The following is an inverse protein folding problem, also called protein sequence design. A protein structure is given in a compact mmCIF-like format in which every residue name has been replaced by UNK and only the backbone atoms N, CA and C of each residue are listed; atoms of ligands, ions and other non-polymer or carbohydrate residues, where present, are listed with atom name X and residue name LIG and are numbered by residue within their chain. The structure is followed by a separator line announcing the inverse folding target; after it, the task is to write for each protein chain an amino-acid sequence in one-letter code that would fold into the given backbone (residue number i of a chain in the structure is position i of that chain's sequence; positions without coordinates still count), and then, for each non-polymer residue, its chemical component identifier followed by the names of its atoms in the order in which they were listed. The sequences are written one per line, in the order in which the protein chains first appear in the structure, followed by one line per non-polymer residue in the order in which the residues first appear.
data_IF_295196501583
#
_entry.id   IF_295196501583
#
_cell.length_a   1.000
_cell.length_b   1.000
_cell.length_c   1.000
_cell.angle_alpha   90.00
_cell.angle_beta   90.00
_cell.angle_gamma   90.00
#
_symmetry.space_group_name_H-M   'P 1'
#
loop_
_entity.id
_entity.type
_entity.pdbx_description
1 polymer ?
#
# COMPACT_ATOMS: atom_id res chain seq x y z
N UNK A 1 24.93 18.62 11.75
CA UNK A 1 23.85 17.95 12.91
C UNK A 1 22.76 18.20 11.66
N UNK A 2 21.94 17.63 11.11
CA UNK A 2 20.94 16.99 10.59
C UNK A 2 19.34 17.58 11.50
N UNK A 3 19.08 18.73 11.39
CA UNK A 3 17.86 19.11 12.06
C UNK A 3 16.89 18.07 12.24
N UNK A 4 16.06 17.36 13.21
CA UNK A 4 15.23 16.88 13.21
C UNK A 4 14.20 17.96 13.16
N UNK A 5 13.09 17.64 11.91
CA UNK A 5 11.92 18.53 12.16
C UNK A 5 10.95 17.55 12.33
N UNK A 6 10.22 18.07 13.08
CA UNK A 6 8.78 16.62 13.81
C UNK A 6 7.82 17.12 11.86
N UNK A 7 7.60 16.01 11.79
CA UNK A 7 6.27 16.41 10.59
C UNK A 7 4.80 16.51 11.53
N UNK A 8 4.77 18.29 11.22
CA UNK A 8 3.31 18.96 11.81
C UNK A 8 2.65 18.50 11.22
N UNK A 9 2.59 17.54 10.09
CA UNK A 9 0.71 17.71 9.28
C UNK A 9 1.14 16.32 9.09
N UNK A 10 -0.25 15.63 8.89
CA UNK A 10 -0.56 14.59 8.60
C UNK A 10 -0.46 13.90 7.17
N UNK A 11 -0.10 13.18 6.72
CA UNK A 11 0.52 13.04 5.29
C UNK A 11 -0.86 12.18 4.99
N UNK A 12 -1.45 12.28 3.56
CA UNK A 12 -2.52 12.20 2.67
C UNK A 12 -2.08 10.80 1.46
N UNK A 13 -2.80 9.57 2.09
CA UNK A 13 -2.44 7.99 1.39
C UNK A 13 -3.85 8.00 0.38
N UNK A 14 -3.40 7.58 -0.91
CA UNK A 14 -4.58 6.78 -1.37
C UNK A 14 -3.79 5.82 -2.50
N UNK A 15 -4.67 4.91 -3.10
CA UNK A 15 -4.11 3.71 -3.83
C UNK A 15 -4.82 4.60 -5.52
N UNK A 16 -3.64 4.76 -6.43
CA UNK A 16 -4.31 4.85 -7.14
C UNK A 16 -4.34 3.65 -8.07
N UNK A 17 -3.31 3.19 -8.32
CA UNK A 17 -3.96 1.55 -9.00
C UNK A 17 -3.40 0.67 -8.29
N UNK A 18 -3.37 -0.79 -8.55
CA UNK A 18 -3.39 -2.07 -7.45
C UNK A 18 -3.42 -3.27 -8.70
N UNK A 19 -2.87 -3.91 -8.43
CA UNK A 19 -2.53 -5.29 -9.27
C UNK A 19 -1.72 -5.95 -8.88
N UNK A 20 -2.58 -7.46 -8.71
CA UNK A 20 -1.89 -8.30 -8.75
C UNK A 20 -1.24 -9.27 -9.67
N UNK A 21 -0.02 -9.43 -9.42
CA UNK A 21 0.64 -10.15 -10.72
C UNK A 21 1.62 -11.45 -10.60
N UNK A 22 1.39 -12.31 -9.24
CA UNK A 22 1.78 -13.35 -9.43
C UNK A 22 0.99 -14.04 -7.85
N UNK A 23 1.20 -14.78 -7.67
CA UNK A 23 0.25 -16.29 -6.67
C UNK A 23 -0.18 -15.11 -5.16
N UNK A 24 1.03 -14.45 -5.04
CA UNK A 24 1.16 -13.91 -3.35
C UNK A 24 1.92 -12.51 -3.44
N UNK A 25 1.49 -11.80 -4.85
CA UNK A 25 2.96 -10.70 -5.19
C UNK A 25 1.94 -9.63 -5.88
N UNK A 26 2.15 -8.42 -6.11
CA UNK A 26 1.71 -7.17 -6.52
C UNK A 26 2.18 -6.40 -6.63
N UNK A 27 2.02 -5.16 -7.54
CA UNK A 27 2.23 -3.87 -7.91
C UNK A 27 1.11 -2.71 -7.30
N UNK A 28 1.23 -1.54 -7.06
CA UNK A 28 0.15 -0.62 -7.10
C UNK A 28 1.52 0.84 -7.24
N UNK A 29 0.53 2.02 -7.33
CA UNK A 29 0.93 3.30 -7.55
C UNK A 29 0.19 3.88 -6.07
N UNK A 30 0.80 4.58 -5.78
CA UNK A 30 0.35 5.19 -4.23
C UNK A 30 -0.07 6.11 -4.73
N UNK A 31 -1.10 7.09 -4.07
CA UNK A 31 -0.27 8.40 -3.89
C UNK A 31 -0.05 9.00 -2.63
N UNK A 32 1.26 9.59 -2.36
CA UNK A 32 1.45 9.82 -1.16
C UNK A 32 1.66 11.66 -0.56
N UNK A 33 0.68 12.54 -0.45
CA UNK A 33 0.74 14.17 -0.84
C UNK A 33 0.66 14.15 -2.22
N UNK A 34 1.90 15.00 -2.62
CA UNK A 34 1.93 15.70 -3.62
C UNK A 34 3.09 14.47 -4.57
N UNK A 35 3.01 13.46 -4.33
CA UNK A 35 3.79 12.30 -5.23
C UNK A 35 3.21 11.10 -4.94
N UNK A 36 3.68 10.64 -6.48
CA UNK A 36 3.40 8.96 -6.45
C UNK A 36 4.35 8.04 -6.25
N UNK A 37 4.19 7.34 -6.06
CA UNK A 37 4.99 5.87 -5.46
C UNK A 37 4.78 4.57 -5.91
N UNK A 38 5.59 4.46 -7.27
CA UNK A 38 5.27 3.24 -7.65
C UNK A 38 5.73 1.71 -6.27
N UNK A 39 4.97 1.08 -5.99
CA UNK A 39 5.74 0.00 -4.94
C UNK A 39 5.30 -1.49 -5.72
N UNK A 40 6.22 -2.34 -4.95
CA UNK A 40 5.51 -3.58 -5.04
C UNK A 40 5.55 -4.23 -3.72
N UNK A 41 4.95 -5.39 -4.07
CA UNK A 41 4.18 -5.78 -2.78
C UNK A 41 4.12 -7.43 -2.85
N UNK A 42 4.47 -8.06 -1.42
CA UNK A 42 3.91 -9.91 -1.31
C UNK A 42 3.16 -9.63 -0.36
N UNK A 43 2.20 -10.74 -0.27
CA UNK A 43 1.21 -10.81 0.16
C UNK A 43 0.66 -12.14 0.70
N UNK A 44 0.24 -12.44 1.82
CA UNK A 44 -0.40 -14.00 2.46
C UNK A 44 -1.74 -13.55 2.26
N UNK A 45 -2.43 -14.24 1.32
CA UNK A 45 -3.65 -14.40 1.30
C UNK A 45 -4.64 -15.80 2.75
N UNK A 46 -5.73 -15.70 3.46
CA UNK A 46 -6.21 -16.52 3.57
C UNK A 46 -7.94 -16.35 4.15
N UNK A 47 -8.53 -17.53 4.68
CA UNK A 47 -10.08 -17.12 4.38
C UNK A 47 -10.58 -16.77 5.55
N UNK A 48 -11.48 -15.19 5.70
CA UNK A 48 -11.55 -15.14 6.88
C UNK A 48 -13.31 -14.94 6.79
N UNK A 49 -14.01 -13.97 8.07
CA UNK A 49 -15.55 -14.20 8.03
C UNK A 49 -15.72 -12.97 9.30
N UNK A 50 -16.58 -12.37 8.80
CA UNK A 50 -17.25 -11.58 10.11
C UNK A 50 -17.96 -12.40 10.98
N UNK A 51 -17.98 -13.25 11.11
CA UNK A 51 -18.75 -14.37 11.94
C UNK A 51 -20.31 -14.21 12.12
N UNK A 52 -20.93 -14.05 10.74
CA UNK A 52 -22.34 -14.30 10.52
C UNK A 52 -22.26 -14.79 9.21
N UNK A 53 -23.27 -16.25 9.07
CA UNK A 53 -23.06 -16.89 7.74
C UNK A 53 -23.28 -16.09 6.63
N UNK A 54 -22.63 -16.74 5.65
CA UNK A 54 -22.60 -15.69 4.24
C UNK A 54 -21.76 -14.49 4.18
N UNK A 55 -20.85 -14.04 5.36
CA UNK A 55 -19.66 -13.15 5.51
C UNK A 55 -18.27 -13.39 5.36
N UNK A 56 -18.06 -14.58 4.72
CA UNK A 56 -17.20 -15.25 4.54
C UNK A 56 -16.18 -14.33 3.03
N UNK A 57 -14.94 -14.22 3.57
CA UNK A 57 -13.72 -13.17 2.43
C UNK A 57 -12.61 -14.05 2.31
N UNK A 58 -12.02 -14.08 1.76
CA UNK A 58 -10.54 -13.80 1.45
C UNK A 58 -9.39 -12.41 1.90
N UNK A 59 -9.58 -12.32 3.26
CA UNK A 59 -8.37 -11.77 4.21
C UNK A 59 -7.09 -11.89 3.48
N UNK A 60 -6.22 -10.22 3.48
CA UNK A 60 -5.26 -10.14 2.99
C UNK A 60 -3.71 -9.50 4.27
N UNK A 61 -2.64 -10.06 4.11
CA UNK A 61 -1.81 -9.11 5.02
C UNK A 61 -0.58 -9.25 4.10
N UNK A 62 -0.06 -7.76 3.76
CA UNK A 62 1.34 -7.52 3.14
C UNK A 62 2.55 -7.56 4.11
N UNK A 63 3.00 -9.13 3.58
CA UNK A 63 3.99 -9.26 4.39
C UNK A 63 5.81 -8.52 3.92
N UNK A 64 5.79 -8.10 2.62
CA UNK A 64 6.69 -6.84 2.26
C UNK A 64 5.88 -6.01 1.38
N UNK A 65 6.54 -4.59 1.53
CA UNK A 65 6.27 -3.88 0.52
C UNK A 65 7.87 -3.19 0.35
N UNK A 66 7.98 -2.85 -1.05
CA UNK A 66 9.00 -2.06 -1.81
C UNK A 66 8.58 -1.00 -2.40
N UNK A 67 9.49 0.29 -2.16
CA UNK A 67 9.07 1.43 -3.10
C UNK A 67 10.40 1.18 -4.10
N UNK A 68 9.83 0.99 -5.14
CA UNK A 68 10.52 0.99 -6.84
C UNK A 68 10.81 2.68 -6.97
N UNK A 69 10.44 3.50 -6.83
CA UNK A 69 10.18 5.06 -7.51
C UNK A 69 9.42 5.93 -6.85
N UNK A 70 9.78 6.72 -6.52
CA UNK A 70 8.74 7.98 -5.81
C UNK A 70 8.79 9.43 -7.47
N UNK A 71 8.01 9.81 -7.44
CA UNK A 71 8.00 10.81 -8.90
C UNK A 71 7.28 11.88 -7.91
N UNK A 72 7.64 13.46 -8.43
CA UNK A 72 6.37 14.68 -8.17
C UNK A 72 5.09 14.17 -9.22
N UNK A 73 4.20 15.30 -8.87
CA UNK A 73 3.12 15.62 -10.14
C UNK A 73 3.66 15.60 -11.73
N UNK A 74 4.66 16.27 -11.60
CA UNK A 74 5.60 16.65 -12.89
C UNK A 74 6.42 15.36 -13.37
N UNK A 75 6.33 14.50 -12.90
CA UNK A 75 7.16 12.99 -13.39
C UNK A 75 8.62 13.10 -12.40
N UNK A 76 9.38 13.89 -12.00
CA UNK A 76 10.28 14.26 -11.94
C UNK A 76 11.00 13.18 -10.48
N UNK A 77 11.66 12.57 -10.59
CA UNK A 77 12.39 11.49 -9.67
C UNK A 77 12.81 12.09 -8.24
N UNK A 78 12.92 11.29 -7.20
CA UNK A 78 13.07 11.34 -5.67
C UNK A 78 13.64 10.14 -5.52
N UNK A 79 14.86 10.48 -4.60
CA UNK A 79 15.11 9.35 -3.63
C UNK A 79 14.06 8.75 -2.36
N UNK A 80 14.04 7.57 -2.53
CA UNK A 80 13.47 7.05 -1.44
C UNK A 80 13.51 8.01 0.18
N UNK A 81 12.55 8.58 0.28
CA UNK A 81 12.15 9.40 2.00
C UNK A 81 11.12 8.87 2.57
N UNK A 82 10.39 7.78 2.40
CA UNK A 82 9.51 7.44 2.90
C UNK A 82 10.10 6.55 4.74
N UNK A 83 9.12 6.94 5.40
CA UNK A 83 9.14 6.95 7.13
C UNK A 83 8.68 5.15 7.29
N UNK A 84 8.36 4.83 8.64
CA UNK A 84 7.98 3.62 8.66
C UNK A 84 6.34 4.14 8.82
N UNK A 85 6.69 5.03 9.08
CA UNK A 85 4.81 5.68 9.27
C UNK A 85 4.06 5.17 7.97
N UNK A 86 4.55 6.00 6.90
CA UNK A 86 4.30 5.71 5.68
C UNK A 86 3.82 4.21 5.03
N UNK A 87 4.81 3.86 5.19
CA UNK A 87 5.35 2.28 4.69
C UNK A 87 3.85 1.45 5.83
N UNK A 88 3.66 1.24 7.15
CA UNK A 88 2.37 1.15 7.73
C UNK A 88 1.35 1.55 7.10
N UNK A 89 1.35 2.33 6.85
CA UNK A 89 -0.07 3.45 6.00
C UNK A 89 -0.36 2.57 5.22
N UNK A 90 0.53 2.72 3.94
CA UNK A 90 0.38 2.18 2.59
C UNK A 90 0.22 0.39 2.75
N UNK A 91 0.87 -0.27 3.43
CA UNK A 91 -0.10 -1.84 3.70
C UNK A 91 -1.40 -1.81 4.48
N UNK A 92 -1.81 -0.79 5.35
CA UNK A 92 -3.07 -1.08 5.72
C UNK A 92 -4.40 -0.71 4.38
N UNK A 93 -3.04 0.22 3.42
CA UNK A 93 -4.41 0.37 2.49
C UNK A 93 -4.35 -0.38 1.82
N UNK A 94 -3.26 -0.91 1.51
CA UNK A 94 -3.10 -1.93 -0.10
C UNK A 94 -4.11 -3.13 0.36
N UNK A 95 -4.27 -3.52 2.30
CA UNK A 95 -4.90 -4.37 2.41
C UNK A 95 -6.60 -4.33 2.16
N UNK A 96 -6.79 -3.32 2.56
CA UNK A 96 -8.22 -2.94 2.35
C UNK A 96 -8.49 -2.71 1.10
N UNK A 97 -7.92 -2.04 0.10
CA UNK A 97 -8.13 -2.00 -1.45
C UNK A 97 -8.46 -3.48 -1.97
N UNK A 98 -7.39 -4.40 -1.46
CA UNK A 98 -7.04 -5.65 -1.78
C UNK A 98 -8.53 -6.34 -1.77
N UNK A 99 -8.55 -6.18 -0.66
CA UNK A 99 -9.79 -7.33 -0.11
C UNK A 99 -11.28 -6.49 -0.24
N UNK A 100 -11.78 -5.37 -0.59
CA UNK A 100 -12.99 -4.35 -0.61
C UNK A 100 -13.04 -4.71 -2.35
N UNK A 101 -12.05 -5.04 -3.22
CA UNK A 101 -11.83 -5.18 -4.50
C UNK A 101 -12.00 -6.26 -5.19
N UNK A 102 -11.63 -7.64 -4.19
CA UNK A 102 -12.26 -8.77 -4.38
C UNK A 102 -10.89 -9.28 -5.24
N UNK A 103 -9.57 -8.69 -5.15
CA UNK A 103 -8.68 -9.15 -5.98
C UNK A 103 -7.61 -10.32 -6.04
N UNK A 104 -8.03 -10.70 -5.14
CA UNK A 104 -7.68 -12.28 -4.60
C UNK A 104 -8.66 -13.35 -4.40
N UNK A 105 -10.09 -13.15 -4.73
CA UNK A 105 -10.84 -14.19 -4.10
C UNK A 105 -10.43 -15.61 -5.60
N UNK A 106 -11.12 -16.61 -4.88
CA UNK A 106 -10.30 -18.22 -5.93
C UNK A 106 -12.07 -18.30 -6.46
#
# INVERSE_FOLDING_TARGET
PTLFTPKIQPSTYGVLTAKITGKDSGVAVIKLDSFRLNVSFDFEAYPDSYGVPGSEFTAVDITQLTVNEITDINGKSYNDFTEFEDIRNINGLLKGFIERNKLVEA
#
